data_IF_675945359510
#
_entry.id   IF_675945359510
#
_cell.length_a   1.000
_cell.length_b   1.000
_cell.length_c   1.000
_cell.angle_alpha   90.00
_cell.angle_beta   90.00
_cell.angle_gamma   90.00
#
_symmetry.space_group_name_H-M   'P 1'
#
loop_
_entity.id
_entity.type
_entity.pdbx_description
1 polymer ?
#
# COMPACT_ATOMS: atom_id res chain seq x y z
N UNK A 1 15.64 9.50 2.73
CA UNK A 1 14.77 8.09 3.80
C UNK A 1 14.76 7.29 2.71
N UNK A 2 14.96 5.79 3.59
CA UNK A 2 14.38 4.50 2.83
C UNK A 2 13.22 4.02 3.41
N UNK A 3 12.05 4.33 2.97
CA UNK A 3 10.46 3.86 3.38
C UNK A 3 10.91 1.93 3.59
N UNK A 4 10.01 1.27 5.01
CA UNK A 4 10.37 0.00 5.42
C UNK A 4 9.50 -1.04 4.17
N UNK A 5 8.66 -0.09 3.16
CA UNK A 5 7.66 -1.29 2.04
C UNK A 5 7.81 0.10 0.69
N UNK A 6 7.50 -0.66 -0.16
CA UNK A 6 6.98 0.24 -1.26
C UNK A 6 5.43 -0.02 -1.69
N UNK A 7 4.97 0.82 -1.82
CA UNK A 7 3.34 1.07 -2.30
C UNK A 7 3.29 -0.15 -3.58
N UNK A 8 4.06 -0.44 -4.25
CA UNK A 8 3.99 -1.26 -5.26
C UNK A 8 3.99 -2.52 -5.35
N UNK A 9 4.90 -2.63 -3.96
CA UNK A 9 4.77 -4.39 -3.22
C UNK A 9 3.21 -4.76 -2.55
N UNK A 10 2.95 -3.77 -1.93
CA UNK A 10 1.79 -4.05 -0.92
C UNK A 10 0.57 -4.00 -2.01
N UNK A 11 0.58 -3.16 -3.40
CA UNK A 11 -0.53 -3.18 -4.42
C UNK A 11 -0.52 -4.66 -4.94
N UNK A 12 0.57 -5.34 -5.35
CA UNK A 12 0.72 -6.75 -5.55
C UNK A 12 0.62 -7.39 -4.88
N UNK A 13 1.17 -7.47 -3.71
CA UNK A 13 0.58 -8.52 -2.67
C UNK A 13 -0.83 -8.61 -2.84
N UNK A 14 -2.03 -7.57 -2.45
CA UNK A 14 -3.21 -7.64 -2.44
C UNK A 14 -3.45 -8.71 -3.91
N UNK A 15 -3.71 -7.45 -4.85
CA UNK A 15 -3.77 -7.60 -6.22
C UNK A 15 -3.95 -9.17 -6.66
N UNK A 16 -2.53 -9.95 -6.11
CA UNK A 16 -2.53 -11.32 -6.22
C UNK A 16 -2.98 -11.95 -4.98
N UNK A 17 -4.00 -11.53 -4.73
CA UNK A 17 -5.18 -12.11 -3.38
C UNK A 17 -4.08 -12.60 -2.20
N UNK A 18 -3.19 -11.91 -1.83
CA UNK A 18 -2.35 -12.28 -0.36
C UNK A 18 -3.33 -11.63 0.36
N UNK A 19 -2.76 -11.76 1.80
CA UNK A 19 -3.10 -10.94 2.92
C UNK A 19 -2.10 -10.21 3.09
N UNK A 20 -2.46 -8.86 3.65
CA UNK A 20 -1.53 -8.17 3.72
C UNK A 20 -1.72 -8.33 5.61
N UNK A 21 -0.30 -7.45 5.59
CA UNK A 21 0.06 -7.74 7.47
C UNK A 21 -0.09 -6.56 7.93
N UNK A 22 -0.63 -6.46 9.26
CA UNK A 22 -0.88 -5.46 9.84
C UNK A 22 0.43 -4.18 9.79
N UNK A 23 1.45 -4.94 9.47
CA UNK A 23 2.42 -3.42 9.52
C UNK A 23 2.58 -3.05 7.72
N UNK A 24 2.35 -3.63 7.26
CA UNK A 24 2.04 -3.24 5.48
C UNK A 24 0.92 -2.14 5.32
N UNK A 25 -0.40 -2.15 6.49
CA UNK A 25 -1.49 -1.63 6.06
C UNK A 25 -1.38 -0.75 7.19
N UNK A 26 -0.23 -0.61 8.44
CA UNK A 26 -0.48 0.65 8.89
C UNK A 26 0.51 1.93 8.46
N UNK A 27 1.31 0.99 7.48
CA UNK A 27 2.86 2.38 6.85
C UNK A 27 1.93 2.31 5.47
N UNK A 28 0.88 1.67 4.94
CA UNK A 28 0.39 2.70 3.75
C UNK A 28 -0.28 3.92 3.93
N UNK A 29 -1.27 3.62 5.29
CA UNK A 29 -2.14 4.62 5.45
C UNK A 29 -1.07 5.62 5.70
N UNK A 30 0.09 5.54 6.57
CA UNK A 30 0.69 6.53 7.35
C UNK A 30 1.46 7.51 6.46
N UNK A 31 1.78 6.63 5.61
CA UNK A 31 2.80 6.94 3.83
C UNK A 31 1.67 8.10 2.74
N UNK A 32 0.56 7.43 3.09
CA UNK A 32 -0.59 8.31 2.17
C UNK A 32 -1.01 9.29 2.90
N UNK A 33 -0.96 9.48 4.50
CA UNK A 33 -1.44 10.67 4.98
C UNK A 33 -0.08 12.30 4.96
N UNK A 34 1.14 11.32 4.84
CA UNK A 34 2.33 11.97 4.63
C UNK A 34 2.68 11.96 3.00
N UNK A 35 2.14 12.01 2.02
CA UNK A 35 2.43 12.39 0.78
C UNK A 35 3.42 11.50 0.23
N UNK A 36 3.70 10.14 0.82
CA UNK A 36 5.02 9.58 0.17
C UNK A 36 4.18 8.39 -0.66
N UNK A 37 2.66 8.37 -0.38
CA UNK A 37 2.08 7.34 -1.80
C UNK A 37 1.23 8.43 -2.47
N UNK A 38 1.14 8.38 -3.73
CA UNK A 38 0.30 9.00 -4.82
C UNK A 38 -0.75 8.36 -4.21
N UNK A 39 -1.82 9.42 -4.97
CA UNK A 39 -3.53 9.43 -4.88
C UNK A 39 -3.64 8.17 -6.45
N UNK A 40 -3.02 7.71 -6.93
CA UNK A 40 -2.96 6.73 -7.90
C UNK A 40 -2.72 5.89 -7.60
N UNK A 41 -1.41 5.53 -7.13
CA UNK A 41 -1.42 4.25 -6.16
C UNK A 41 -2.14 4.04 -4.96
N UNK A 42 -2.95 5.04 -4.42
CA UNK A 42 -3.60 4.89 -3.37
C UNK A 42 -5.05 3.93 -3.80
N UNK A 43 -5.37 4.66 -5.10
CA UNK A 43 -6.62 4.30 -6.23
C UNK A 43 -6.65 3.04 -6.53
N UNK A 44 -4.85 2.47 -6.82
CA UNK A 44 -4.81 1.32 -7.45
C UNK A 44 -5.12 -0.07 -6.01
N UNK A 45 -4.57 0.72 -4.65
CA UNK A 45 -4.96 -0.73 -3.44
C UNK A 45 -6.61 -1.00 -3.80
N UNK A 46 -7.24 0.16 -3.66
CA UNK A 46 -8.58 0.13 -3.43
C UNK A 46 -8.99 -0.75 -4.37
N UNK A 47 -8.77 -0.60 -5.69
CA UNK A 47 -9.22 -1.62 -6.57
C UNK A 47 -8.99 -3.02 -6.40
N UNK A 48 -7.51 -3.60 -5.49
CA UNK A 48 -7.16 -4.33 -4.93
C UNK A 48 -8.00 -5.19 -4.30
N UNK A 49 -8.53 -4.47 -3.29
CA UNK A 49 -9.28 -5.06 -2.05
C UNK A 49 -10.79 -5.38 -2.90
N UNK A 50 -10.63 -7.04 -1.98
CA UNK A 50 -12.36 -7.31 -2.41
C UNK A 50 -12.54 -8.69 -1.33
#
# INVERSE_FOLDING_TARGET
MIEPFAAVEIIAAKRDRNELTDPQIDWIIDAYTRGVVADEQMSALLMAIL
#
